data_IF_143063584492
#
_entry.id   IF_143063584492
#
_cell.length_a   1.000
_cell.length_b   1.000
_cell.length_c   1.000
_cell.angle_alpha   90.00
_cell.angle_beta   90.00
_cell.angle_gamma   90.00
#
_symmetry.space_group_name_H-M   'P 1'
#
loop_
_entity.id
_entity.type
_entity.pdbx_description
1 polymer ?
#
# COMPACT_ATOMS: atom_id res chain seq x y z
N UNK A 1 1.79 16.70 2.37
CA UNK A 1 0.36 15.84 2.27
C UNK A 1 0.31 15.18 0.78
N UNK A 2 -0.04 13.97 1.41
CA UNK A 2 -0.55 12.89 -0.10
C UNK A 2 -1.58 13.27 -0.25
N UNK A 3 -1.81 13.12 -1.73
CA UNK A 3 -3.24 13.86 -2.21
C UNK A 3 -3.64 12.67 -3.55
N UNK A 4 -4.97 12.37 -3.54
CA UNK A 4 -5.37 11.30 -4.46
C UNK A 4 -6.50 11.42 -4.90
N UNK A 5 -7.55 10.72 -5.75
CA UNK A 5 -8.58 10.65 -6.41
C UNK A 5 -9.55 9.63 -6.37
N UNK A 6 -11.31 9.99 -5.93
CA UNK A 6 -11.87 8.59 -6.07
C UNK A 6 -12.27 8.68 -7.81
N UNK A 7 -12.48 7.59 -7.89
CA UNK A 7 -12.70 6.41 -9.29
C UNK A 7 -13.69 5.52 -9.16
N UNK A 8 -14.50 5.29 -9.64
CA UNK A 8 -15.77 4.29 -9.56
C UNK A 8 -15.91 3.47 -7.64
N UNK A 9 -15.89 4.65 -7.14
CA UNK A 9 -16.00 4.50 -6.03
C UNK A 9 -14.72 3.99 -4.90
N UNK A 10 -13.59 4.12 -5.61
CA UNK A 10 -12.77 3.43 -5.04
C UNK A 10 -11.40 5.06 -4.76
N UNK A 11 -11.03 5.17 -3.58
CA UNK A 11 -10.07 6.10 -3.05
C UNK A 11 -8.69 5.44 -3.32
N UNK A 12 -7.99 6.40 -4.42
CA UNK A 12 -6.72 5.94 -5.07
C UNK A 12 -5.48 7.03 -4.49
N UNK A 13 -4.18 6.41 -4.47
CA UNK A 13 -3.55 7.22 -4.18
C UNK A 13 -2.29 6.71 -5.16
N UNK A 14 -1.41 7.83 -5.53
CA UNK A 14 0.32 6.89 -5.94
C UNK A 14 1.08 7.15 -5.54
N UNK A 15 1.76 6.09 -5.60
CA UNK A 15 3.08 5.63 -4.60
C UNK A 15 3.94 5.56 -5.57
N UNK A 16 5.03 6.23 -4.83
CA UNK A 16 6.53 5.79 -5.68
C UNK A 16 7.40 4.53 -4.60
N UNK A 17 7.19 3.06 -5.16
CA UNK A 17 8.15 2.22 -4.89
C UNK A 17 9.25 1.98 -5.36
N UNK A 18 10.42 1.59 -4.68
CA UNK A 18 11.61 1.25 -4.34
C UNK A 18 12.49 -0.32 -4.18
N UNK A 19 13.06 -0.85 -5.14
CA UNK A 19 13.74 -2.20 -4.72
C UNK A 19 15.39 -2.17 -4.33
N UNK A 20 15.62 -2.62 -3.56
CA UNK A 20 17.03 -2.73 -3.19
C UNK A 20 17.81 -2.69 -4.27
N UNK A 21 17.84 -3.04 -5.48
CA UNK A 21 18.42 -2.98 -6.74
C UNK A 21 18.44 -1.55 -7.35
N UNK A 22 17.46 -0.56 -7.04
CA UNK A 22 17.85 1.05 -7.53
C UNK A 22 16.73 0.84 -8.33
N UNK A 23 15.71 -0.13 -8.59
CA UNK A 23 14.45 -0.22 -9.37
C UNK A 23 13.46 0.69 -9.03
N UNK A 24 12.60 1.56 -9.88
CA UNK A 24 11.68 2.18 -9.11
C UNK A 24 9.80 2.03 -9.96
N UNK A 25 9.54 2.04 -9.24
CA UNK A 25 7.80 2.10 -10.33
C UNK A 25 6.89 3.25 -9.20
N UNK A 26 6.48 3.72 -9.96
CA UNK A 26 5.00 4.49 -9.42
C UNK A 26 3.72 3.24 -9.48
N UNK A 27 3.42 3.21 -8.24
CA UNK A 27 2.30 2.19 -8.49
C UNK A 27 0.83 3.40 -8.29
N UNK A 28 -0.43 2.70 -8.64
CA UNK A 28 -1.84 3.40 -7.88
C UNK A 28 -2.33 2.50 -7.35
N UNK A 29 -2.37 2.54 -6.10
CA UNK A 29 -2.96 2.02 -4.59
C UNK A 29 -4.32 2.42 -4.11
N UNK A 30 -5.10 1.46 -3.85
CA UNK A 30 -6.71 1.60 -3.76
C UNK A 30 -6.44 1.25 -2.41
N UNK A 31 -7.01 2.84 -1.71
CA UNK A 31 -6.99 2.61 -0.08
C UNK A 31 -8.16 2.00 0.61
N UNK A 32 -7.37 0.75 1.83
CA UNK A 32 -8.32 0.11 2.03
C UNK A 32 -8.21 -0.23 3.78
N UNK A 33 -9.28 0.49 4.16
CA UNK A 33 -9.20 0.55 5.82
C UNK A 33 -9.55 -0.60 6.45
N UNK A 34 -9.84 -1.80 5.95
CA UNK A 34 -10.08 -2.95 6.68
C UNK A 34 -8.27 -4.04 6.36
N UNK A 35 -7.35 -3.18 5.28
CA UNK A 35 -6.32 -4.02 5.47
C UNK A 35 -5.42 -3.27 6.45
N UNK A 36 -4.74 -4.03 7.32
CA UNK A 36 -4.09 -3.50 8.57
C UNK A 36 -2.56 -3.53 8.44
N UNK A 37 -2.25 -4.03 7.53
CA UNK A 37 -0.85 -3.98 6.75
C UNK A 37 -0.44 -2.71 6.15
N UNK A 38 0.52 -2.89 6.02
CA UNK A 38 0.99 -1.36 4.85
C UNK A 38 0.71 -1.45 3.48
N UNK A 39 1.42 -2.49 2.97
CA UNK A 39 0.80 -2.23 1.29
C UNK A 39 1.08 -3.72 0.80
N UNK A 40 0.39 -4.28 -0.33
CA UNK A 40 -0.20 -5.91 -0.93
C UNK A 40 0.22 -4.80 -2.17
N UNK A 41 0.87 -5.70 -2.93
CA UNK A 41 1.70 -5.62 -4.52
C UNK A 41 1.38 -6.67 -5.10
N UNK A 42 0.69 -6.89 -6.67
CA UNK A 42 1.04 -8.29 -7.15
C UNK A 42 1.93 -8.69 -7.81
N UNK A 43 1.89 -10.46 -7.80
CA UNK A 43 3.50 -10.56 -8.30
C UNK A 43 4.44 -9.67 -9.42
N UNK A 44 3.44 -9.19 -11.07
CA UNK A 44 4.37 -8.96 -11.59
C UNK A 44 4.94 -8.04 -11.56
N UNK A 45 4.32 -6.63 -10.50
CA UNK A 45 4.93 -5.92 -10.03
C UNK A 45 6.38 -6.26 -9.29
N UNK A 46 6.47 -6.84 -7.88
CA UNK A 46 7.20 -7.32 -7.04
C UNK A 46 8.37 -8.05 -7.96
N UNK A 47 8.19 -8.85 -8.85
CA UNK A 47 8.96 -9.29 -10.21
C UNK A 47 9.88 -7.94 -10.53
N UNK A 48 8.93 -7.03 -11.33
CA UNK A 48 9.92 -5.72 -11.93
C UNK A 48 10.68 -4.99 -11.21
N UNK A 49 9.97 -4.99 -9.52
CA UNK A 49 11.26 -3.87 -8.90
C UNK A 49 12.16 -4.70 -8.29
N UNK A 50 11.98 -6.31 -8.44
CA UNK A 50 13.38 -7.00 -8.09
C UNK A 50 13.36 -6.87 -6.42
N UNK A 51 12.60 -6.77 -5.54
CA UNK A 51 11.97 -6.47 -4.37
C UNK A 51 12.78 -8.12 -3.64
N UNK A 52 13.11 -7.77 -2.33
CA UNK A 52 13.70 -9.12 -1.73
C UNK A 52 12.67 -9.60 -0.72
N UNK A 53 12.84 -10.89 -0.92
CA UNK A 53 11.97 -11.88 -0.25
C UNK A 53 12.55 -11.80 1.21
N UNK A 54 12.04 -11.85 1.97
CA UNK A 54 11.74 -12.03 3.26
C UNK A 54 10.82 -13.04 4.28
N UNK A 55 10.08 -13.78 3.80
CA UNK A 55 9.35 -14.39 4.27
C UNK A 55 7.80 -14.92 4.27
N UNK A 56 6.98 -15.82 4.48
CA UNK A 56 5.89 -16.38 4.51
C UNK A 56 5.00 -15.91 5.52
N UNK A 57 3.65 -15.23 5.10
CA UNK A 57 3.14 -15.12 6.44
C UNK A 57 1.61 -16.22 6.00
N UNK A 58 0.61 -16.22 6.81
CA UNK A 58 -0.99 -16.85 6.80
C UNK A 58 -1.58 -15.72 7.03
N UNK A 59 -2.63 -15.86 6.35
CA UNK A 59 -4.22 -15.57 6.33
C UNK A 59 -5.20 -16.20 6.81
N UNK A 60 -6.08 -16.51 7.69
CA UNK A 60 -7.22 -17.11 7.53
C UNK A 60 -8.40 -16.16 7.28
N UNK A 61 -9.03 -16.74 5.97
CA UNK A 61 -10.43 -16.57 5.18
C UNK A 61 -11.28 -16.36 6.13
N UNK A 62 -12.32 -16.27 5.24
CA UNK A 62 -13.97 -16.03 6.01
C UNK A 62 -14.47 -17.23 6.34
N UNK A 63 -14.15 -18.30 5.04
CA UNK A 63 -14.63 -19.77 5.32
C UNK A 63 -14.20 -20.24 6.39
N UNK A 64 -12.46 -20.31 6.45
CA UNK A 64 -11.99 -20.19 8.10
C UNK A 64 -10.72 -20.80 7.55
N UNK A 65 -10.37 -21.35 5.93
CA UNK A 65 -9.37 -22.02 5.63
C UNK A 65 -7.80 -21.16 5.51
N UNK A 66 -6.82 -21.29 5.38
CA UNK A 66 -5.73 -20.99 5.24
C UNK A 66 -5.17 -20.37 4.13
N UNK A 67 -4.62 -19.37 3.70
CA UNK A 67 -3.95 -18.60 2.37
C UNK A 67 -2.23 -18.25 3.09
N UNK A 68 -1.48 -19.04 2.79
CA UNK A 68 0.16 -18.70 2.64
C UNK A 68 0.23 -17.50 1.56
N UNK A 69 0.92 -16.74 2.13
CA UNK A 69 1.50 -15.51 0.66
C UNK A 69 2.67 -14.86 1.12
N UNK A 70 3.95 -14.78 0.14
CA UNK A 70 5.26 -14.31 0.50
C UNK A 70 5.26 -12.57 0.81
N UNK A 71 6.03 -12.56 1.52
CA UNK A 71 6.41 -11.24 2.16
C UNK A 71 7.61 -10.88 2.02
N UNK A 72 7.60 -9.52 1.46
CA UNK A 72 8.44 -8.71 0.40
C UNK A 72 9.06 -7.52 1.71
N UNK A 73 10.27 -7.24 1.16
CA UNK A 73 11.34 -5.32 1.57
C UNK A 73 11.16 -4.90 0.14
N UNK A 74 10.50 -3.27 0.72
CA UNK A 74 10.48 -2.49 0.18
C UNK A 74 10.84 -1.06 0.45
N UNK A 75 11.06 0.09 -0.24
CA UNK A 75 11.21 1.15 0.24
C UNK A 75 10.01 2.15 -0.39
N UNK A 76 9.52 2.92 0.13
CA UNK A 76 8.66 3.52 -0.12
C UNK A 76 8.17 5.06 0.20
N UNK A 77 8.38 5.78 -1.02
CA UNK A 77 8.37 7.43 -1.00
C UNK A 77 6.83 8.00 -0.04
N UNK A 78 6.66 8.63 1.21
CA UNK A 78 5.90 8.59 2.17
C UNK A 78 5.93 9.93 2.48
N UNK A 79 5.17 10.83 1.96
CA UNK A 79 4.82 12.22 2.57
C UNK A 79 6.55 12.72 2.53
N UNK A 80 7.81 12.87 1.56
CA UNK A 80 8.56 13.33 1.42
C UNK A 80 9.72 12.81 2.03
N UNK A 81 9.57 11.13 3.06
CA UNK A 81 10.01 10.45 3.73
C UNK A 81 9.94 9.26 2.91
N UNK A 82 11.64 8.91 2.90
CA UNK A 82 11.82 7.29 2.70
C UNK A 82 11.59 6.26 3.89
N UNK A 83 10.41 5.86 3.58
CA UNK A 83 10.21 4.52 4.56
C UNK A 83 10.49 2.96 4.04
N UNK A 84 11.24 2.34 5.07
CA UNK A 84 11.15 0.77 4.77
C UNK A 84 9.49 0.23 5.21
N UNK A 85 9.04 -0.89 4.36
CA UNK A 85 8.15 -1.49 4.82
C UNK A 85 7.98 -3.03 4.18
N UNK A 86 7.10 -3.67 4.79
CA UNK A 86 6.90 -5.10 4.23
C UNK A 86 5.97 -4.85 3.33
N UNK A 87 5.86 -5.99 2.45
CA UNK A 87 5.22 -6.10 1.20
C UNK A 87 4.21 -7.05 0.98
N UNK A 88 3.01 -7.29 0.80
CA UNK A 88 2.21 -8.70 1.11
C UNK A 88 2.05 -9.01 -0.58
N UNK A 89 2.38 -10.11 -0.60
CA UNK A 89 2.47 -10.47 -2.48
C UNK A 89 1.29 -10.87 -2.59
N UNK A 90 0.28 -10.47 -3.31
CA UNK A 90 -1.30 -10.64 -3.40
C UNK A 90 -1.58 -10.31 -5.03
N UNK A 91 -2.45 -11.16 -5.78
CA UNK A 91 -2.93 -11.24 -6.77
C UNK A 91 -3.90 -10.19 -7.78
N UNK A 92 -3.86 -8.99 -6.58
CA UNK A 92 -4.92 -8.65 -6.78
C UNK A 92 -4.43 -7.04 -7.29
N UNK A 93 -5.02 -5.33 -7.61
CA UNK A 93 -4.19 -4.13 -7.90
C UNK A 93 -4.03 -4.41 -5.91
N UNK A 94 -2.73 -3.52 -6.36
CA UNK A 94 -2.47 -2.95 -4.86
C UNK A 94 -3.23 -2.10 -3.99
N UNK A 95 -3.13 -2.59 -2.53
CA UNK A 95 -3.58 -1.86 -1.56
C UNK A 95 -2.58 -1.26 -0.83
N UNK A 96 -3.26 -0.29 0.35
CA UNK A 96 -2.65 0.94 0.64
C UNK A 96 -3.27 0.54 2.31
N UNK A 97 -2.67 0.19 3.45
CA UNK A 97 -3.32 -0.50 4.32
C UNK A 97 -3.15 0.28 5.39
N UNK A 98 -3.79 0.44 6.81
CA UNK A 98 -3.56 1.26 7.87
C UNK A 98 -2.42 1.26 8.55
N UNK A 99 -1.47 0.43 8.33
CA UNK A 99 -0.14 0.46 9.39
C UNK A 99 0.27 1.55 8.15
N UNK A 100 0.87 1.23 6.94
CA UNK A 100 1.44 2.80 6.46
C UNK A 100 0.80 4.26 6.94
N UNK A 101 -0.59 4.46 7.01
CA UNK A 101 -1.30 4.90 7.09
C UNK A 101 -1.02 5.74 8.83
N UNK A 102 -0.61 4.88 9.78
CA UNK A 102 -0.24 5.35 10.77
C UNK A 102 0.16 6.96 11.37
N UNK A 103 -0.28 7.66 11.85
CA UNK A 103 -0.44 8.94 12.54
C UNK A 103 -0.59 9.91 11.24
N UNK A 104 -1.57 9.42 10.61
CA UNK A 104 -1.92 10.62 9.75
C UNK A 104 -3.59 10.14 9.63
N UNK A 105 -4.13 11.59 8.82
CA UNK A 105 -5.48 11.60 8.82
C UNK A 105 -6.26 11.56 7.13
N UNK A 106 -7.26 10.18 7.22
CA UNK A 106 -7.31 10.19 5.70
C UNK A 106 -8.60 11.10 5.92
N UNK A 107 -8.91 11.41 4.87
CA UNK A 107 -9.75 12.52 4.27
C UNK A 107 -10.43 11.64 2.72
N UNK A 108 -11.76 11.22 2.74
CA UNK A 108 -12.11 11.84 1.43
C UNK A 108 -13.59 11.88 0.74
N UNK A 109 -13.49 12.53 0.02
CA UNK A 109 -14.80 13.52 -0.79
C UNK A 109 -15.11 11.85 -1.83
N UNK A 110 -16.32 11.31 -1.37
CA UNK A 110 -16.77 10.21 -1.85
C UNK A 110 -17.55 11.10 -3.16
N UNK A 111 -17.52 10.88 -4.27
CA UNK A 111 -17.76 10.66 -5.62
C UNK A 111 -16.70 11.05 -6.61
N UNK A 112 -17.43 10.71 -7.53
CA UNK A 112 -15.93 10.82 -8.83
C UNK A 112 -15.32 12.07 -8.83
N UNK A 113 -14.52 11.75 -9.16
CA UNK A 113 -13.19 12.65 -8.66
C UNK A 113 -13.00 13.49 -7.80
N UNK A 114 -13.43 12.83 -6.27
CA UNK A 114 -13.62 13.34 -4.99
C UNK A 114 -12.23 13.52 -4.72
N UNK A 115 -11.77 14.15 -3.84
CA UNK A 115 -10.35 14.85 -3.08
C UNK A 115 -10.07 12.92 -2.24
N UNK A 116 -9.13 12.79 -2.49
CA UNK A 116 -8.16 12.15 -1.11
C UNK A 116 -6.83 13.01 -0.61
N UNK A 117 -6.82 13.32 1.10
CA UNK A 117 -5.97 13.87 1.25
C UNK A 117 -5.68 12.81 2.90
N UNK A 118 -4.19 12.59 2.61
CA UNK A 118 -3.81 12.14 3.78
C UNK A 118 -2.30 12.78 4.71
N UNK A 119 -2.78 13.41 5.85
CA UNK A 119 -2.06 14.25 6.49
C UNK A 119 -1.63 14.29 7.43
N UNK A 120 -0.72 14.58 7.81
CA UNK A 120 -0.12 13.63 9.19
C UNK A 120 -0.83 14.59 10.24
N UNK A 121 -0.81 14.07 10.94
CA UNK A 121 -1.70 14.04 12.43
C UNK A 121 -0.63 15.51 13.37
N UNK A 122 -1.04 16.19 14.05
CA UNK A 122 -0.35 17.08 15.10
C UNK A 122 0.28 16.17 16.09
N UNK A 123 1.54 16.24 16.56
CA UNK A 123 2.19 16.19 17.44
C UNK A 123 1.62 16.53 18.90
N UNK A 124 1.38 15.60 19.94
CA UNK A 124 1.12 15.81 20.82
C UNK A 124 1.90 16.16 21.91
#
# INVERSE_FOLDING_TARGET
MITGTVTDDEATVRLVVKGSSGKVQEVRAVIDTGYTASLSLPPVVIAALDLPWQSFDRAILADGSECLFDVFEAEVDWDGEVRQILVHEADAEPLLGMSLMRGFELKVQVRNRGKVTIKRLPTR
#
